data_IF_911340296558
#
_entry.id   IF_911340296558
#
_cell.length_a   1.000
_cell.length_b   1.000
_cell.length_c   1.000
_cell.angle_alpha   90.00
_cell.angle_beta   90.00
_cell.angle_gamma   90.00
#
_symmetry.space_group_name_H-M   'P 1'
#
loop_
_entity.id
_entity.type
_entity.pdbx_description
1 polymer ?
#
# COMPACT_ATOMS: atom_id res chain seq x y z
N UNK A 1 26.01 -11.22 8.94
CA UNK A 1 25.52 -12.44 9.67
C UNK A 1 25.44 -13.91 8.43
N UNK A 2 26.41 -14.98 8.46
CA UNK A 2 26.39 -15.96 6.96
C UNK A 2 25.18 -15.95 6.58
N UNK A 3 25.49 -15.79 5.60
CA UNK A 3 24.57 -16.53 4.38
C UNK A 3 23.34 -17.42 4.85
N UNK A 4 23.66 -18.61 5.54
CA UNK A 4 22.84 -20.08 5.59
C UNK A 4 21.80 -19.87 7.18
N UNK A 5 22.33 -18.27 7.40
CA UNK A 5 21.38 -18.16 8.94
C UNK A 5 20.18 -17.33 8.75
N UNK A 6 19.88 -17.29 7.53
CA UNK A 6 18.70 -16.24 7.36
C UNK A 6 17.13 -16.73 6.70
N UNK A 7 16.73 -17.45 7.98
CA UNK A 7 15.01 -18.12 7.07
C UNK A 7 14.06 -17.53 6.52
N UNK A 8 14.29 -16.25 6.19
CA UNK A 8 13.37 -15.26 5.58
C UNK A 8 13.86 -14.48 4.27
N UNK A 9 13.46 -14.74 3.34
CA UNK A 9 13.91 -13.80 1.74
C UNK A 9 13.48 -12.46 1.76
N UNK A 10 13.86 -11.70 1.19
CA UNK A 10 13.60 -10.46 0.96
C UNK A 10 13.24 -10.31 -0.68
N UNK A 11 12.45 -9.92 -1.27
CA UNK A 11 11.76 -9.65 -2.61
C UNK A 11 11.75 -8.27 -2.64
N UNK A 12 12.94 -7.86 -3.99
CA UNK A 12 12.90 -6.01 -4.17
C UNK A 12 11.66 -5.70 -5.33
N UNK A 13 10.88 -5.62 -5.52
CA UNK A 13 10.09 -5.15 -6.81
C UNK A 13 10.13 -3.45 -7.00
N UNK A 14 9.55 -3.35 -8.64
CA UNK A 14 9.86 -2.12 -9.21
C UNK A 14 8.43 -2.05 -10.07
N UNK A 15 7.38 -1.65 -9.51
CA UNK A 15 6.40 -1.34 -10.44
C UNK A 15 6.02 -0.90 -11.43
N UNK A 16 5.67 -1.69 -12.44
CA UNK A 16 5.48 -0.48 -13.69
C UNK A 16 3.82 -0.18 -13.90
N UNK A 17 3.59 0.77 -14.42
CA UNK A 17 2.13 1.17 -14.89
C UNK A 17 1.34 1.67 -13.62
N UNK A 18 1.94 1.88 -12.41
CA UNK A 18 1.22 2.11 -11.28
C UNK A 18 -0.06 3.50 -11.43
N UNK A 19 0.78 4.56 -12.13
CA UNK A 19 -0.26 5.55 -12.58
C UNK A 19 -1.13 5.51 -13.36
N UNK A 20 -1.12 4.00 -14.23
CA UNK A 20 -2.24 3.57 -14.99
C UNK A 20 -3.31 2.41 -14.38
N UNK A 21 -3.42 2.39 -12.97
CA UNK A 21 -3.99 1.21 -12.34
C UNK A 21 -3.44 0.28 -12.12
N UNK A 22 -1.79 0.54 -11.41
CA UNK A 22 -1.21 -0.80 -10.56
C UNK A 22 -1.48 -1.80 -11.56
N UNK A 23 -0.77 -1.56 -12.58
CA UNK A 23 -1.38 -2.93 -13.81
C UNK A 23 -0.23 -3.72 -13.14
N UNK A 24 1.36 -3.52 -13.18
CA UNK A 24 2.10 -4.69 -12.79
C UNK A 24 2.75 -5.25 -10.97
N UNK A 25 2.03 -4.10 -10.23
CA UNK A 25 1.59 -5.20 -9.04
C UNK A 25 0.81 -6.22 -9.06
N UNK A 26 -0.64 -5.58 -9.39
CA UNK A 26 -1.59 -6.54 -9.88
C UNK A 26 -1.59 -7.69 -10.58
N UNK A 27 -0.68 -7.73 -11.69
CA UNK A 27 0.10 -8.40 -12.33
C UNK A 27 0.61 -9.24 -11.90
N UNK A 28 1.46 -9.33 -10.73
CA UNK A 28 2.23 -10.12 -9.63
C UNK A 28 1.65 -10.97 -9.09
N UNK A 29 0.24 -10.19 -7.91
CA UNK A 29 -0.84 -10.56 -6.97
C UNK A 29 -1.07 -11.73 -7.97
N UNK A 30 -1.81 -11.47 -9.20
CA UNK A 30 -2.41 -12.49 -9.82
C UNK A 30 -1.57 -13.69 -10.56
N UNK A 31 -0.53 -13.62 -10.70
CA UNK A 31 0.22 -14.72 -11.52
C UNK A 31 1.76 -14.60 -10.45
N UNK A 32 1.98 -15.03 -9.11
CA UNK A 32 2.99 -15.34 -8.76
C UNK A 32 4.04 -16.08 -8.56
N UNK A 33 5.31 -15.02 -8.78
CA UNK A 33 6.12 -16.38 -8.67
C UNK A 33 6.54 -17.82 -7.76
N UNK A 34 5.67 -17.80 -6.88
CA UNK A 34 5.72 -18.22 -5.33
C UNK A 34 3.89 -18.28 -4.85
N UNK A 35 3.91 -19.16 -3.81
CA UNK A 35 2.06 -18.91 -3.14
C UNK A 35 2.55 -17.58 -2.57
N UNK A 36 1.54 -16.75 -2.44
CA UNK A 36 1.19 -15.77 -1.89
C UNK A 36 1.32 -15.62 -0.68
N UNK A 37 0.45 -16.55 0.25
CA UNK A 37 1.08 -16.89 1.35
C UNK A 37 2.28 -17.11 1.94
N UNK A 38 3.31 -17.43 0.97
CA UNK A 38 4.80 -16.88 1.52
C UNK A 38 4.76 -15.67 1.81
N UNK A 39 4.46 -14.91 1.48
CA UNK A 39 4.78 -13.39 1.51
C UNK A 39 4.43 -12.90 2.92
N UNK A 40 5.16 -12.58 4.17
CA UNK A 40 4.49 -12.25 5.32
C UNK A 40 4.57 -10.46 5.52
N UNK A 41 4.74 -9.80 4.81
CA UNK A 41 4.55 -8.28 4.47
C UNK A 41 4.96 -8.31 3.41
N UNK A 42 4.23 -7.00 3.32
CA UNK A 42 4.38 -6.45 1.62
C UNK A 42 4.76 -4.97 2.24
N UNK A 43 6.13 -3.75 2.08
CA UNK A 43 6.33 -3.14 2.31
C UNK A 43 6.35 -1.55 1.09
N UNK A 44 5.40 -0.62 1.15
CA UNK A 44 5.43 0.36 -0.26
C UNK A 44 5.99 1.50 0.30
N UNK A 45 6.88 2.15 -1.17
CA UNK A 45 7.66 3.34 -0.74
C UNK A 45 7.01 4.28 -1.81
N UNK A 46 6.31 5.00 -1.56
CA UNK A 46 5.64 6.05 -2.10
C UNK A 46 5.75 7.75 -1.99
N UNK A 47 6.22 8.78 -2.95
CA UNK A 47 6.86 10.35 -2.59
C UNK A 47 7.18 9.66 -1.08
N UNK A 48 8.52 9.44 -0.83
CA UNK A 48 9.46 9.28 0.23
C UNK A 48 10.42 10.39 0.03
N UNK A 49 10.78 11.35 -0.81
CA UNK A 49 11.48 12.08 -1.26
C UNK A 49 11.60 13.42 -1.06
N UNK A 50 10.04 13.61 -0.11
CA UNK A 50 9.58 15.25 0.50
C UNK A 50 9.79 15.43 1.80
N UNK A 51 10.67 14.49 2.57
CA UNK A 51 10.50 14.60 4.13
C UNK A 51 10.69 16.46 4.55
N UNK A 52 9.74 16.90 5.19
CA UNK A 52 9.70 18.31 5.86
C UNK A 52 9.36 17.99 7.23
N UNK A 53 9.88 18.79 7.99
CA UNK A 53 9.50 18.98 9.64
C UNK A 53 9.66 17.77 10.57
N UNK A 54 10.52 16.70 9.65
CA UNK A 54 10.89 15.87 10.08
C UNK A 54 9.61 14.57 10.58
N UNK A 55 8.79 14.61 9.34
CA UNK A 55 7.13 14.40 9.35
C UNK A 55 7.13 13.03 8.70
N UNK A 56 7.14 11.23 8.94
CA UNK A 56 7.18 10.69 8.36
C UNK A 56 5.65 9.90 8.42
N UNK A 57 4.77 9.60 6.97
CA UNK A 57 3.41 9.05 7.64
C UNK A 57 4.14 7.46 6.86
N UNK A 58 3.60 6.46 7.82
CA UNK A 58 3.20 5.17 8.21
C UNK A 58 1.80 5.50 7.29
N UNK A 59 1.55 4.26 6.51
CA UNK A 59 -0.09 3.89 6.30
C UNK A 59 -0.17 2.53 6.18
N UNK A 60 -1.17 1.95 6.50
CA UNK A 60 -1.43 0.25 6.39
C UNK A 60 -1.31 0.15 8.11
N UNK A 61 -1.21 0.83 8.72
CA UNK A 61 -0.79 0.09 10.28
C UNK A 61 -1.93 -0.84 10.95
N UNK A 62 -2.76 -0.09 10.42
CA UNK A 62 -4.35 -1.61 10.46
C UNK A 62 -3.97 -2.78 10.31
N UNK A 63 -3.34 -3.44 9.54
CA UNK A 63 -3.47 -3.97 8.52
C UNK A 63 -2.71 -5.44 9.32
N UNK A 64 -2.07 -5.35 10.30
CA UNK A 64 -1.41 -5.99 11.41
C UNK A 64 -1.49 -5.51 12.93
N UNK A 65 -2.18 -5.82 14.01
CA UNK A 65 -1.93 -5.67 15.38
C UNK A 65 -0.54 -5.22 15.86
N UNK A 66 0.34 -5.84 15.10
CA UNK A 66 1.78 -5.84 15.58
C UNK A 66 2.59 -4.20 15.02
N UNK A 67 1.90 -3.67 14.00
CA UNK A 67 2.79 -2.62 13.37
C UNK A 67 3.14 -1.50 14.17
N UNK A 68 2.06 -1.30 15.32
CA UNK A 68 2.34 -0.09 15.81
C UNK A 68 3.43 -0.40 16.43
N UNK A 69 3.65 -1.67 17.69
CA UNK A 69 4.55 -1.67 18.83
C UNK A 69 5.75 -1.74 18.19
N UNK A 70 6.05 -2.85 16.78
CA UNK A 70 6.95 -3.00 16.06
C UNK A 70 8.18 -1.66 15.28
N UNK A 71 6.67 -0.68 14.87
CA UNK A 71 7.01 1.22 14.35
C UNK A 71 7.99 1.61 16.05
N UNK A 72 6.91 1.66 16.28
CA UNK A 72 7.72 2.36 17.75
C UNK A 72 8.52 1.99 18.36
N UNK A 73 8.99 0.75 18.20
CA UNK A 73 10.24 0.16 18.58
C UNK A 73 11.76 0.34 17.67
N UNK A 74 11.81 0.93 16.54
CA UNK A 74 12.58 1.18 15.53
C UNK A 74 12.60 2.48 15.66
N UNK A 75 12.01 3.20 16.33
CA UNK A 75 11.40 5.08 15.97
C UNK A 75 12.92 5.19 16.85
N UNK A 76 12.31 4.74 17.98
CA UNK A 76 13.38 4.74 19.29
C UNK A 76 14.69 5.70 18.67
N UNK A 77 15.01 4.72 17.99
CA UNK A 77 16.61 5.11 17.35
C UNK A 77 16.88 6.40 16.35
N UNK A 78 15.31 6.23 15.75
CA UNK A 78 15.29 6.90 14.42
C UNK A 78 14.82 8.39 14.39
N UNK A 79 14.07 8.29 15.40
CA UNK A 79 13.34 9.84 16.02
C UNK A 79 12.76 10.78 15.02
N UNK A 80 11.67 9.64 14.56
CA UNK A 80 10.92 10.62 12.93
C UNK A 80 9.51 11.35 14.07
N UNK A 81 9.39 11.98 13.24
CA UNK A 81 7.87 12.45 13.92
C UNK A 81 6.58 11.80 13.37
N UNK A 82 6.27 10.65 13.96
CA UNK A 82 5.47 9.71 13.14
C UNK A 82 4.01 9.96 13.20
N UNK A 83 3.42 10.08 11.76
CA UNK A 83 1.74 9.89 11.59
C UNK A 83 1.58 8.58 11.09
N UNK A 84 0.80 7.60 12.42
CA UNK A 84 0.17 6.34 11.77
C UNK A 84 -1.25 6.42 11.14
N UNK A 85 -1.34 5.71 10.00
CA UNK A 85 -2.83 5.92 9.51
C UNK A 85 -2.85 4.41 9.22
N UNK A 86 -4.37 3.70 10.13
CA UNK A 86 -4.87 2.76 10.26
C UNK A 86 -5.04 2.16 8.91
N UNK A 87 -5.78 2.66 8.24
CA UNK A 87 -6.31 2.32 6.83
C UNK A 87 -5.06 1.78 5.66
N UNK A 88 -5.65 0.38 5.35
CA UNK A 88 -4.81 0.10 4.31
C UNK A 88 -5.22 -0.06 3.24
N UNK A 89 -6.65 0.30 3.04
CA UNK A 89 -6.92 0.68 1.40
C UNK A 89 -6.21 1.91 0.65
N UNK A 90 -4.90 1.93 0.38
CA UNK A 90 -4.62 2.93 0.07
C UNK A 90 -4.20 2.96 -1.80
N UNK A 91 -4.23 3.45 -2.02
CA UNK A 91 -4.47 4.16 -3.60
C UNK A 91 -2.94 3.96 -4.17
N UNK A 92 -2.56 2.97 -4.26
CA UNK A 92 -1.15 2.70 -4.72
C UNK A 92 -0.82 0.95 -4.66
N UNK A 93 0.29 0.78 -4.84
CA UNK A 93 0.55 -1.11 -4.99
C UNK A 93 -0.20 -1.75 -4.08
N UNK A 94 0.21 -1.21 -2.78
CA UNK A 94 -0.39 -2.11 -1.60
C UNK A 94 -1.99 -2.85 -1.96
N UNK A 95 -2.55 -2.02 -2.59
CA UNK A 95 -4.32 -2.36 -3.22
C UNK A 95 -3.83 -4.02 -3.71
N UNK A 96 -2.71 -4.36 -4.38
CA UNK A 96 -2.68 -5.47 -5.08
C UNK A 96 -2.11 -6.79 -4.19
N UNK A 97 -2.26 -6.54 -2.54
CA UNK A 97 -1.29 -7.65 -1.72
C UNK A 97 -2.19 -7.63 -0.64
N UNK A 98 -2.90 -5.94 -0.25
CA UNK A 98 -3.72 -6.38 1.20
C UNK A 98 -4.90 -7.61 1.24
N UNK A 99 -5.59 -7.56 -0.20
CA UNK A 99 -6.93 -8.08 -0.24
C UNK A 99 -6.39 -9.26 -0.02
N UNK A 100 -5.51 -9.94 -0.70
CA UNK A 100 -5.24 -11.44 -0.78
C UNK A 100 -4.16 -11.50 1.17
N UNK A 101 -4.47 -11.07 1.71
CA UNK A 101 -4.47 -11.59 3.37
C UNK A 101 -2.86 -11.07 3.82
N UNK A 102 -2.32 -10.12 3.07
CA UNK A 102 -1.13 -9.81 3.85
C UNK A 102 -0.95 -8.19 4.23
N UNK A 103 -0.23 -8.74 5.30
CA UNK A 103 -0.07 -7.21 5.80
C UNK A 103 0.80 -6.47 5.22
N UNK A 104 0.62 -5.01 5.47
CA UNK A 104 1.05 -3.91 4.37
C UNK A 104 1.73 -2.80 5.38
N UNK A 105 2.25 -2.40 4.86
CA UNK A 105 2.86 -1.05 5.60
C UNK A 105 3.40 0.04 4.30
N UNK A 106 3.11 1.48 4.12
CA UNK A 106 3.30 2.04 3.31
C UNK A 106 4.09 3.80 3.87
N UNK A 107 5.06 3.79 2.84
CA UNK A 107 5.84 4.71 3.10
C UNK A 107 5.62 6.17 2.89
N UNK A 108 4.97 7.64 3.69
CA UNK A 108 5.22 8.22 2.72
C UNK A 108 5.64 9.29 3.27
N UNK A 109 5.95 10.76 2.21
CA UNK A 109 6.33 12.23 3.07
C UNK A 109 5.16 12.84 2.85
N UNK A 110 4.40 12.80 2.16
CA UNK A 110 2.92 13.56 2.14
C UNK A 110 2.97 14.23 0.67
N UNK A 111 1.65 15.07 0.12
CA UNK A 111 1.67 15.35 -1.38
C UNK A 111 2.22 16.65 -1.63
N UNK A 112 3.15 17.05 -2.13
CA UNK A 112 3.55 18.66 -3.04
C UNK A 112 2.88 19.17 -4.45
N UNK A 113 3.35 20.21 -4.53
CA UNK A 113 2.29 20.87 -5.11
C UNK A 113 3.62 20.94 -6.83
N UNK A 114 4.30 19.89 -6.90
CA UNK A 114 4.99 19.48 -8.21
C UNK A 114 4.88 17.74 -8.48
N UNK A 115 3.59 17.55 -7.97
CA UNK A 115 2.93 16.10 -7.71
C UNK A 115 2.23 16.04 -9.24
N UNK A 116 2.63 15.05 -10.26
CA UNK A 116 2.39 14.90 -11.29
C UNK A 116 2.60 16.06 -12.35
N UNK A 117 3.52 16.74 -12.14
CA UNK A 117 4.17 17.74 -13.38
C UNK A 117 5.33 17.47 -13.67
N UNK A 118 6.06 18.35 -14.66
CA UNK A 118 7.13 18.26 -15.10
C UNK A 118 8.25 18.71 -14.18
N UNK A 119 7.86 19.69 -13.20
CA UNK A 119 8.94 20.22 -12.16
C UNK A 119 9.20 19.13 -11.29
N UNK A 120 8.61 18.28 -10.83
CA UNK A 120 8.31 17.25 -9.89
C UNK A 120 10.37 16.48 -10.15
N UNK A 121 11.44 17.46 -10.19
CA UNK A 121 12.65 16.75 -10.72
C UNK A 121 13.82 16.86 -9.41
N UNK A 122 14.72 16.31 -9.46
CA UNK A 122 15.69 15.36 -8.57
C UNK A 122 16.40 17.00 -7.78
N UNK A 123 16.08 17.31 -8.01
CA UNK A 123 17.00 19.31 -7.19
C UNK A 123 16.00 19.50 -5.98
N UNK A 124 14.44 19.06 -6.25
CA UNK A 124 13.37 19.71 -5.16
C UNK A 124 13.54 18.37 -4.26
N UNK A 125 13.97 17.08 -4.19
CA UNK A 125 14.41 16.32 -3.29
C UNK A 125 15.03 16.71 -1.82
N UNK A 126 14.29 15.97 -0.54
CA UNK A 126 15.13 15.84 0.36
C UNK A 126 16.02 14.70 1.16
N UNK A 127 17.65 14.77 -0.14
CA UNK A 127 18.55 13.76 0.09
C UNK A 127 18.47 13.39 1.46
N UNK A 128 18.81 13.90 2.46
CA UNK A 128 19.57 13.98 3.82
C UNK A 128 18.14 12.98 4.42
N UNK A 129 16.81 13.57 4.01
CA UNK A 129 15.70 12.76 4.84
C UNK A 129 15.58 11.63 4.03
N UNK A 130 15.76 11.20 2.23
CA UNK A 130 15.37 10.15 1.93
C UNK A 130 16.15 9.25 2.28
N UNK A 131 17.63 9.80 2.60
CA UNK A 131 18.86 8.47 3.65
C UNK A 131 18.42 8.06 4.90
N UNK A 132 17.33 9.00 5.28
CA UNK A 132 17.05 8.54 7.00
C UNK A 132 16.03 7.70 6.99
N UNK A 133 14.90 7.66 5.91
CA UNK A 133 13.66 7.17 5.37
C UNK A 133 14.71 5.44 4.68
N UNK A 134 15.40 5.55 3.97
CA UNK A 134 16.20 4.43 3.60
C UNK A 134 16.77 3.21 4.82
N UNK A 135 17.19 3.88 5.59
CA UNK A 135 17.94 3.71 7.15
C UNK A 135 16.94 2.89 7.53
N UNK A 136 15.85 3.70 8.08
CA UNK A 136 14.75 3.73 9.00
C UNK A 136 13.99 1.87 8.08
N UNK A 137 13.67 1.69 6.92
CA UNK A 137 13.24 0.95 6.21
C UNK A 137 14.19 -0.11 6.11
N UNK A 138 15.47 -0.19 5.98
CA UNK A 138 16.48 -1.37 6.17
C UNK A 138 16.53 -1.79 7.48
N UNK A 139 16.80 -0.84 8.40
CA UNK A 139 16.35 -1.88 9.94
C UNK A 139 14.82 -2.60 10.16
N UNK A 140 13.90 -2.05 9.57
CA UNK A 140 13.02 -2.44 9.30
C UNK A 140 12.84 -4.10 8.86
N UNK A 141 12.79 -3.95 7.70
CA UNK A 141 13.19 -5.27 6.64
C UNK A 141 14.07 -6.07 7.65
N UNK A 142 15.20 -5.55 8.06
CA UNK A 142 16.62 -6.38 9.25
C UNK A 142 15.55 -7.27 10.01
N UNK A 143 15.23 -6.36 10.89
CA UNK A 143 14.22 -7.14 11.85
C UNK A 143 13.01 -7.76 11.31
N UNK A 144 12.14 -7.69 10.41
CA UNK A 144 11.18 -8.97 10.15
C UNK A 144 11.97 -10.33 9.22
N UNK A 145 13.03 -9.99 9.06
CA UNK A 145 14.09 -10.75 8.42
C UNK A 145 14.56 -11.70 9.15
N UNK A 146 14.74 -11.44 10.83
CA UNK A 146 15.54 -11.93 11.66
C UNK A 146 14.54 -13.36 12.04
N UNK A 147 15.48 -14.05 13.09
CA UNK A 147 14.89 -15.73 13.11
C UNK A 147 14.02 -15.13 14.75
N UNK A 148 13.80 -14.32 15.57
CA UNK A 148 13.48 -13.62 16.60
C UNK A 148 12.05 -12.65 16.05
N UNK A 149 11.91 -12.21 14.70
CA UNK A 149 11.30 -11.30 14.15
C UNK A 149 9.65 -11.72 14.65
N UNK A 150 8.48 -10.82 15.09
CA UNK A 150 7.07 -11.04 15.20
C UNK A 150 6.66 -11.12 14.45
N UNK A 151 5.86 -12.67 14.06
CA UNK A 151 4.96 -12.92 13.25
C UNK A 151 3.88 -12.00 13.11
N UNK A 152 3.90 -11.14 12.03
CA UNK A 152 2.86 -10.24 11.72
C UNK A 152 1.24 -10.86 11.62
N UNK A 153 0.32 -10.76 12.12
CA UNK A 153 -1.09 -11.58 12.06
C UNK A 153 -1.89 -10.35 11.01
N UNK A 154 -2.31 -10.89 9.84
CA UNK A 154 -3.03 -10.22 9.00
C UNK A 154 -4.31 -9.78 9.85
N UNK A 155 -4.55 -8.48 9.95
CA UNK A 155 -6.06 -7.53 10.45
C UNK A 155 -6.55 -7.31 9.06
N UNK A 156 -8.44 -8.22 8.97
CA UNK A 156 -9.30 -7.36 8.15
C UNK A 156 -9.57 -5.67 8.99
N UNK A 157 -9.26 -4.76 8.26
CA UNK A 157 -9.74 -3.52 8.62
C UNK A 157 -10.92 -3.25 7.82
N UNK A 158 -12.19 -3.08 8.56
CA UNK A 158 -13.46 -2.46 8.10
C UNK A 158 -12.83 -1.05 7.30
N UNK A 159 -13.54 -0.94 6.39
CA UNK A 159 -12.68 0.54 5.10
C UNK A 159 -13.44 1.50 6.13
N UNK A 160 -12.59 2.43 7.00
CA UNK A 160 -13.31 3.37 7.07
C UNK A 160 -14.17 4.61 6.31
N UNK A 161 -15.45 4.77 6.69
CA UNK A 161 -16.62 5.18 5.91
C UNK A 161 -15.99 7.67 6.21
N UNK A 162 -14.98 7.33 6.88
CA UNK A 162 -14.87 8.67 7.39
C UNK A 162 -14.67 9.70 5.87
N UNK A 163 -15.86 10.83 6.42
CA UNK A 163 -15.63 12.03 5.17
C UNK A 163 -15.36 12.66 6.38
N UNK A 164 -13.75 12.62 5.80
CA UNK A 164 -13.14 13.75 6.21
C UNK A 164 -12.72 15.11 5.30
N UNK A 165 -13.48 16.02 5.98
CA UNK A 165 -13.45 17.25 5.25
C UNK A 165 -12.54 17.81 4.19
N UNK A 166 -12.55 17.31 2.68
CA UNK A 166 -13.00 18.05 1.72
C UNK A 166 -14.00 18.04 1.00
N UNK A 167 -14.22 19.50 0.83
CA UNK A 167 -16.32 19.88 0.16
C UNK A 167 -15.68 19.41 -0.89
N UNK A 168 -15.79 18.11 -1.25
CA UNK A 168 -16.40 17.49 -2.74
C UNK A 168 -16.78 16.03 -2.49
N UNK A 169 -18.21 16.22 -2.64
CA UNK A 169 -19.15 15.19 -2.51
C UNK A 169 -18.22 14.08 -3.28
N UNK A 170 -17.32 13.30 -3.39
CA UNK A 170 -17.14 11.95 -4.10
C UNK A 170 -18.01 11.16 -3.78
N UNK A 171 -18.80 11.50 -5.30
CA UNK A 171 -19.85 9.79 -5.14
C UNK A 171 -18.61 8.94 -5.30
N UNK A 172 -18.05 7.92 -4.83
CA UNK A 172 -17.82 6.41 -5.03
C UNK A 172 -18.68 5.16 -4.98
N UNK A 173 -18.33 4.51 -5.80
CA UNK A 173 -18.80 3.16 -5.95
C UNK A 173 -18.51 1.93 -4.95
N UNK A 174 -17.25 2.33 -4.93
CA UNK A 174 -16.50 0.83 -3.60
C UNK A 174 -16.28 0.06 -4.66
N UNK A 175 -15.96 0.46 -6.20
CA UNK A 175 -15.67 -0.93 -6.51
C UNK A 175 -13.87 -1.17 -7.07
N UNK A 176 -13.46 -2.14 -7.28
CA UNK A 176 -11.76 -1.99 -7.30
C UNK A 176 -11.69 -2.50 -8.47
N UNK A 177 -11.98 -1.81 -9.82
CA UNK A 177 -11.57 -2.34 -10.87
C UNK A 177 -10.04 -2.75 -11.19
N UNK A 178 -10.59 -4.25 -12.09
CA UNK A 178 -9.38 -4.86 -12.86
C UNK A 178 -8.83 -3.90 -14.59
N UNK A 179 -8.30 -2.97 -14.33
CA UNK A 179 -7.83 -2.41 -15.42
C UNK A 179 -7.16 -3.27 -16.88
N UNK A 180 -6.97 -4.31 -16.33
CA UNK A 180 -5.70 -5.14 -17.37
C UNK A 180 -6.34 -6.29 -17.77
N UNK A 181 -7.80 -6.27 -17.76
CA UNK A 181 -8.63 -7.06 -18.44
C UNK A 181 -9.11 -6.64 -19.50
N UNK A 182 -9.03 -7.73 -21.02
CA UNK A 182 -9.04 -6.92 -22.31
C UNK A 182 -11.13 -7.57 -22.15
N UNK A 183 -11.84 -8.01 -21.39
CA UNK A 183 -13.22 -8.29 -20.85
C UNK A 183 -14.47 -6.71 -21.55
N UNK A 184 -15.37 -7.13 -22.46
CA UNK A 184 -16.39 -6.12 -22.71
C UNK A 184 -16.67 -5.79 -21.46
N UNK A 185 -16.30 -4.37 -20.85
CA UNK A 185 -16.86 -3.71 -19.44
C UNK A 185 -15.50 -4.03 -19.07
N UNK A 186 -16.38 -3.46 -17.25
CA UNK A 186 -14.91 -3.21 -16.15
C UNK A 186 -15.24 -4.31 -15.26
N UNK A 187 -13.72 -5.28 -15.68
CA UNK A 187 -13.75 -6.34 -14.26
C UNK A 187 -14.03 -5.47 -13.12
N UNK A 188 -14.03 -6.36 -11.85
CA UNK A 188 -13.23 -6.25 -10.89
C UNK A 188 -12.70 -7.44 -10.26
N UNK A 189 -11.75 -6.91 -9.57
CA UNK A 189 -10.64 -7.71 -8.70
C UNK A 189 -10.93 -7.60 -7.42
N UNK A 190 -11.93 -7.02 -7.00
CA UNK A 190 -13.04 -6.89 -5.97
C UNK A 190 -13.78 -5.69 -5.62
N UNK A 191 -14.44 -5.51 -4.01
CA UNK A 191 -15.42 -4.74 -3.52
C UNK A 191 -14.45 -3.85 -2.32
N UNK A 192 -14.70 -2.70 -2.05
CA UNK A 192 -14.44 -2.18 -0.57
C UNK A 192 -16.01 -2.79 0.38
N UNK A 193 -15.68 -3.56 1.32
CA UNK A 193 -16.19 -3.94 2.45
C UNK A 193 -16.99 -2.73 3.07
N UNK A 194 -18.41 -3.10 3.06
CA UNK A 194 -19.70 -2.02 3.70
C UNK A 194 -19.41 -0.81 2.47
N UNK A 195 -19.32 -0.77 1.52
CA UNK A 195 -18.79 0.30 0.21
C UNK A 195 -19.98 0.15 -0.44
N UNK A 196 -20.87 1.46 -1.24
CA UNK A 196 -21.70 0.93 -1.98
C UNK A 196 -22.01 -0.30 -2.33
N UNK A 197 -20.70 -0.60 -3.55
CA UNK A 197 -20.39 -1.52 -4.27
C UNK A 197 -20.75 -3.70 -3.84
N UNK A 198 -20.23 -3.24 -2.52
CA UNK A 198 -20.54 -4.36 -1.61
C UNK A 198 -21.79 -4.56 -0.95
N UNK A 199 -22.65 -3.63 -0.12
CA UNK A 199 -23.69 -3.30 -0.19
C UNK A 199 -24.63 -3.80 -1.27
N UNK A 200 -24.30 -3.18 -2.60
CA UNK A 200 -25.39 -4.13 -3.83
C UNK A 200 -25.06 -5.17 -3.63
N UNK A 201 -24.01 -6.06 -3.27
CA UNK A 201 -23.69 -7.58 -3.73
C UNK A 201 -22.82 -7.90 -4.73
N UNK A 202 -22.25 -6.74 -5.18
CA UNK A 202 -21.00 -7.26 -5.75
C UNK A 202 -19.72 -7.81 -5.55
N UNK A 203 -19.22 -8.26 -6.46
CA UNK A 203 -18.18 -9.22 -5.63
C UNK A 203 -16.76 -9.22 -6.70
N UNK A 204 -15.77 -9.55 -6.55
CA UNK A 204 -14.51 -9.62 -7.00
C UNK A 204 -14.68 -11.02 -8.54
N UNK A 205 -14.51 -10.60 -9.79
CA UNK A 205 -15.04 -11.25 -10.42
C UNK A 205 -15.97 -10.70 -11.40
N UNK A 206 -16.57 -9.72 -10.95
CA UNK A 206 -17.71 -9.67 -11.12
C UNK A 206 -17.78 -8.57 -12.08
N UNK A 207 -18.29 -8.09 -13.69
CA UNK A 207 -17.92 -7.61 -15.17
C UNK A 207 -19.29 -6.77 -15.43
N UNK A 208 -18.56 -4.67 -14.77
CA UNK A 208 -20.03 -4.07 -14.81
C UNK A 208 -19.70 -3.51 -16.66
N UNK A 209 -20.61 -3.59 -17.24
CA UNK A 209 -21.09 -3.64 -18.64
C UNK A 209 -21.74 -2.47 -18.96
N UNK A 210 -22.75 -1.81 -17.95
CA UNK A 210 -23.22 -0.63 -17.87
C UNK A 210 -23.22 0.38 -16.78
N UNK A 211 -23.18 1.56 -17.01
CA UNK A 211 -23.58 2.70 -15.75
C UNK A 211 -24.58 3.72 -15.71
N UNK A 212 -25.18 3.46 -15.39
CA UNK A 212 -26.98 4.57 -15.62
C UNK A 212 -27.65 4.67 -16.51
N UNK A 213 -27.67 3.35 -17.23
CA UNK A 213 -27.84 3.00 -18.09
C UNK A 213 -27.03 3.28 -19.73
N UNK A 214 -26.19 3.63 -19.56
CA UNK A 214 -25.25 3.58 -20.39
C UNK A 214 -24.09 2.53 -20.47
N UNK A 215 -23.91 1.93 -21.79
CA UNK A 215 -22.66 1.09 -21.93
C UNK A 215 -21.32 1.31 -21.57
N UNK A 216 -20.53 0.68 -20.98
CA UNK A 216 -18.92 0.67 -20.69
C UNK A 216 -18.36 -0.21 -21.80
#
# INVERSE_FOLDING_TARGET
KAPNSIKKGVIFSFWSGEELGLIGSTHFADQPPMPLERIKAYLNFDMVGRLRENRLTLQGTGSSSEWKSFIEKWNIISGFQLILQDDPYLPTDTTAFYPQGIPVLSFFTGSHEEYHRPADDPDTLNWRGLLRISQFAAKAVKSLIDNESPELTYTEVAPIQNGGQRDTLRVYLGTIPDYTSETEGVKLTGVRAGGPADKAGLKAGDVITSLAGKPI
#
